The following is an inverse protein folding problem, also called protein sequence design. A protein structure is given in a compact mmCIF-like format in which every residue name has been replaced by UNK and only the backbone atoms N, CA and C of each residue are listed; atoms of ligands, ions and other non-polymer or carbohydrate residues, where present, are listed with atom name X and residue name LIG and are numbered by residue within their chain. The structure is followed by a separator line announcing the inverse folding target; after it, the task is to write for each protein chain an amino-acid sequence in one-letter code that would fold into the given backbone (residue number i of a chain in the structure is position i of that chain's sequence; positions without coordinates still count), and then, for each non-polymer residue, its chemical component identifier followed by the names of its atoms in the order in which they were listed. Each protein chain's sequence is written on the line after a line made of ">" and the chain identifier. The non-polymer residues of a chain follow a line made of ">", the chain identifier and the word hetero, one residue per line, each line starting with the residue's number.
data_IF_944123849939
#
_entry.id   IF_944123849939
#
_cell.length_a   1.000
_cell.length_b   1.000
_cell.length_c   1.000
_cell.angle_alpha   90.00
_cell.angle_beta   90.00
_cell.angle_gamma   90.00
#
_symmetry.space_group_name_H-M   'P 1'
#
loop_
_entity.id
_entity.type
_entity.pdbx_description
1 polymer ?
#
# COMPACT_ATOMS: atom_id res chain seq x y z
N UNK A 1 -74.86 39.13 19.47
CA UNK A 1 -74.05 37.22 19.60
C UNK A 1 -73.62 37.80 18.27
N UNK A 2 -72.03 38.24 18.14
CA UNK A 2 -71.78 38.13 17.03
C UNK A 2 -70.44 36.75 17.13
N UNK A 3 -70.20 36.09 16.02
CA UNK A 3 -68.82 35.54 15.97
C UNK A 3 -68.32 35.84 15.00
N UNK A 4 -67.26 36.68 15.38
CA UNK A 4 -66.12 36.46 14.61
C UNK A 4 -65.21 35.08 13.85
N UNK A 5 -64.85 35.07 12.29
CA UNK A 5 -64.32 33.98 12.01
C UNK A 5 -63.04 33.99 12.24
N UNK A 6 -62.07 33.23 12.82
CA UNK A 6 -60.26 33.12 12.79
C UNK A 6 -59.88 32.87 11.69
N UNK A 7 -58.85 33.64 11.17
CA UNK A 7 -58.24 33.76 10.36
C UNK A 7 -56.67 33.11 10.21
N UNK A 8 -56.68 31.51 9.75
CA UNK A 8 -55.89 30.68 10.07
C UNK A 8 -54.39 31.51 8.42
N UNK A 9 -53.71 32.43 9.42
CA UNK A 9 -52.40 32.42 8.85
C UNK A 9 -52.05 31.38 8.03
N UNK A 10 -51.43 30.88 6.84
CA UNK A 10 -50.74 29.57 6.50
C UNK A 10 -49.56 30.09 6.65
N UNK A 11 -48.88 29.00 7.53
CA UNK A 11 -47.27 28.54 7.73
C UNK A 11 -47.29 28.24 5.77
N UNK A 12 -46.22 28.57 5.04
CA UNK A 12 -46.07 28.22 3.82
C UNK A 12 -44.04 28.18 4.58
N UNK A 13 -44.07 26.92 4.91
CA UNK A 13 -42.94 26.02 4.95
C UNK A 13 -41.80 26.84 3.48
N UNK A 14 -41.07 27.00 3.93
CA UNK A 14 -39.63 27.49 2.51
C UNK A 14 -39.26 25.92 2.79
N UNK A 15 -38.93 25.83 1.54
CA UNK A 15 -37.86 24.69 1.14
C UNK A 15 -36.43 25.02 1.83
N UNK A 16 -36.00 24.50 2.90
CA UNK A 16 -34.65 24.29 3.38
C UNK A 16 -34.21 23.13 2.08
N UNK A 17 -33.73 24.39 1.07
CA UNK A 17 -32.82 24.01 0.52
C UNK A 17 -31.06 23.90 1.41
N UNK A 18 -31.11 21.98 1.73
CA UNK A 18 -29.69 22.18 2.02
C UNK A 18 -28.27 22.20 0.66
N UNK A 19 -28.11 23.70 1.21
CA UNK A 19 -26.89 23.59 1.03
C UNK A 19 -25.45 22.76 1.65
N UNK A 20 -25.01 21.95 0.73
CA UNK A 20 -23.78 21.19 1.52
C UNK A 20 -22.83 22.23 1.71
N UNK A 21 -22.60 22.89 2.93
CA UNK A 21 -21.40 23.92 3.35
C UNK A 21 -20.26 23.37 2.85
N UNK A 22 -19.97 24.12 1.50
CA UNK A 22 -18.57 23.87 1.85
C UNK A 22 -17.79 24.31 2.44
N UNK A 23 -16.82 23.24 2.54
CA UNK A 23 -16.11 23.57 3.18
C UNK A 23 -14.75 24.05 3.17
N UNK A 24 -14.80 25.17 3.68
CA UNK A 24 -13.57 26.44 2.71
C UNK A 24 -11.91 25.40 2.52
N UNK A 25 -11.60 24.51 3.97
CA UNK A 25 -10.43 24.09 3.39
C UNK A 25 -10.23 23.08 4.41
N UNK A 26 -10.42 21.95 3.96
CA UNK A 26 -10.38 20.34 4.36
C UNK A 26 -9.30 19.36 4.14
N UNK A 27 -9.34 18.28 5.09
CA UNK A 27 -8.39 17.10 4.36
C UNK A 27 -9.20 16.35 3.67
N UNK A 28 -8.34 16.48 2.61
CA UNK A 28 -8.84 16.04 1.21
C UNK A 28 -9.09 14.47 1.14
N UNK A 29 -7.66 13.88 1.13
CA UNK A 29 -6.83 12.94 1.08
C UNK A 29 -6.23 12.03 2.18
N UNK A 30 -5.93 11.30 2.77
CA UNK A 30 -5.46 10.31 3.77
C UNK A 30 -4.28 8.96 3.28
N UNK A 31 -3.33 8.74 3.50
CA UNK A 31 -2.93 7.02 3.47
C UNK A 31 -2.39 7.40 4.32
N UNK A 32 -2.47 6.61 5.27
CA UNK A 32 -1.85 5.71 6.99
C UNK A 32 -1.26 4.61 6.21
N UNK A 33 -0.92 3.92 5.35
CA UNK A 33 0.13 2.50 5.11
C UNK A 33 0.51 2.88 3.47
N UNK A 34 1.06 3.74 3.35
CA UNK A 34 1.94 3.78 1.89
C UNK A 34 2.98 3.20 1.60
N UNK A 35 2.99 2.26 0.22
CA UNK A 35 4.44 1.63 -0.25
C UNK A 35 4.22 2.30 -1.14
N UNK A 36 3.23 2.46 -2.67
CA UNK A 36 3.98 2.47 -3.57
C UNK A 36 2.81 4.20 -3.60
N UNK A 37 2.03 4.52 -3.82
CA UNK A 37 1.06 5.62 -4.38
C UNK A 37 1.49 6.50 -4.07
N UNK A 38 2.55 7.14 -2.81
CA UNK A 38 3.53 8.22 -3.19
C UNK A 38 4.78 7.60 -2.62
N UNK A 39 5.61 8.33 -3.68
CA UNK A 39 7.76 8.44 -3.44
C UNK A 39 7.86 9.42 -3.15
N UNK A 40 9.18 9.29 -2.15
CA UNK A 40 9.97 10.92 -2.24
C UNK A 40 11.64 10.22 -1.91
N UNK A 41 12.60 11.17 -2.85
CA UNK A 41 13.74 10.85 -2.84
C UNK A 41 14.41 10.34 -1.49
N UNK A 42 14.03 11.46 -0.40
CA UNK A 42 14.67 11.27 0.83
C UNK A 42 13.56 10.22 2.22
N UNK A 43 12.92 10.21 1.95
CA UNK A 43 11.63 9.67 2.39
C UNK A 43 11.27 8.53 2.03
N UNK A 44 11.47 8.14 1.15
CA UNK A 44 10.87 6.66 0.60
C UNK A 44 9.47 6.81 0.48
N UNK A 45 8.84 5.56 0.65
CA UNK A 45 7.00 5.90 1.23
C UNK A 45 6.44 6.07 2.20
N UNK A 46 6.51 7.39 2.53
CA UNK A 46 6.28 7.80 3.65
C UNK A 46 4.74 8.20 3.61
N UNK A 47 3.88 8.01 4.33
CA UNK A 47 2.22 7.84 4.34
C UNK A 47 1.86 9.52 4.57
N UNK A 48 0.98 9.83 3.90
CA UNK A 48 0.80 11.34 3.82
C UNK A 48 -0.84 11.93 4.06
N UNK A 49 -1.05 12.98 4.05
CA UNK A 49 -1.80 13.78 4.59
C UNK A 49 -2.57 14.95 3.33
N UNK A 50 -3.73 14.84 2.38
CA UNK A 50 -3.81 16.23 1.56
C UNK A 50 -4.75 17.07 1.55
N UNK A 51 -4.80 18.21 2.11
CA UNK A 51 -5.53 19.47 2.10
C UNK A 51 -6.07 19.67 0.71
N UNK A 52 -7.27 19.99 0.23
CA UNK A 52 -7.88 20.92 -0.35
C UNK A 52 -8.33 22.14 -0.01
N UNK A 53 -8.37 23.24 -1.37
CA UNK A 53 -8.93 24.75 -0.84
C UNK A 53 -9.67 24.83 -1.55
N UNK A 54 -11.16 24.19 -1.00
CA UNK A 54 -12.50 24.86 -2.30
C UNK A 54 -13.03 26.26 -2.69
N UNK A 55 -11.79 26.88 -1.58
CA UNK A 55 -12.19 28.37 -1.80
C UNK A 55 -11.56 29.16 -2.94
N UNK A 56 -12.40 30.37 -3.55
CA UNK A 56 -12.01 31.08 -4.58
C UNK A 56 -10.82 31.74 -4.57
N UNK A 57 -9.93 32.18 -3.05
CA UNK A 57 -8.98 32.33 -3.13
C UNK A 57 -7.95 31.55 -2.40
N UNK A 58 -6.47 32.50 -2.10
CA UNK A 58 -5.74 31.38 -1.85
C UNK A 58 -5.64 31.67 0.01
N UNK A 59 -5.43 30.48 0.48
CA UNK A 59 -5.86 30.62 1.43
C UNK A 59 -4.06 30.14 2.39
N UNK A 60 -3.73 31.64 3.55
CA UNK A 60 -2.41 31.25 4.31
C UNK A 60 -2.69 30.58 5.51
N UNK A 61 -1.78 29.48 5.32
CA UNK A 61 -1.79 28.01 6.45
C UNK A 61 -0.59 28.55 7.83
N UNK A 62 -0.14 29.95 7.57
CA UNK A 62 1.03 29.86 8.36
C UNK A 62 0.02 29.98 9.85
N UNK A 63 0.81 29.02 10.65
CA UNK A 63 0.31 28.91 12.27
C UNK A 63 -0.57 28.09 12.28
N UNK A 64 -1.64 26.96 10.75
CA UNK A 64 -2.25 26.04 11.17
C UNK A 64 -1.32 25.09 11.84
N UNK A 65 -2.34 23.82 12.65
CA UNK A 65 -1.99 22.74 12.94
C UNK A 65 -2.36 21.54 12.30
N UNK A 66 -1.93 20.36 12.29
CA UNK A 66 -2.18 19.27 12.32
C UNK A 66 -2.21 18.07 13.67
N UNK A 67 -2.93 17.24 13.88
CA UNK A 67 -2.56 16.05 14.88
C UNK A 67 -3.32 15.13 14.88
N UNK A 68 -2.51 13.99 14.82
CA UNK A 68 -3.27 12.56 15.20
C UNK A 68 -4.19 12.36 16.35
N UNK A 69 -3.76 13.29 17.45
CA UNK A 69 -4.14 13.29 18.69
C UNK A 69 -5.32 14.31 19.02
N UNK A 70 -6.03 13.75 19.48
CA UNK A 70 -7.87 14.60 19.94
C UNK A 70 -6.90 15.23 21.21
N UNK A 71 -6.01 14.71 22.48
CA UNK A 71 -5.86 15.49 23.14
C UNK A 71 -4.91 16.23 23.31
N UNK A 72 -4.24 16.63 22.46
CA UNK A 72 -3.04 18.00 21.79
C UNK A 72 -3.51 18.06 20.38
N UNK A 73 -4.67 18.97 19.94
CA UNK A 73 -5.33 18.77 18.67
C UNK A 73 -4.51 20.05 18.32
N UNK A 74 -3.41 20.82 18.15
CA UNK A 74 -2.26 21.58 17.30
C UNK A 74 -1.19 21.06 18.05
N UNK A 75 -0.48 19.82 17.26
CA UNK A 75 0.27 19.25 17.61
C UNK A 75 1.59 19.51 16.67
N UNK A 76 1.35 19.98 15.28
CA UNK A 76 2.69 19.76 14.46
C UNK A 76 1.92 21.75 14.10
N UNK A 77 2.61 22.30 13.16
CA UNK A 77 2.13 23.59 13.12
C UNK A 77 2.59 23.87 11.18
N UNK A 78 2.37 24.60 10.65
CA UNK A 78 2.52 24.93 9.26
C UNK A 78 3.79 25.93 9.31
N UNK A 79 4.95 25.20 8.43
CA UNK A 79 5.51 26.84 8.85
C UNK A 79 4.99 27.85 8.20
N UNK A 80 5.93 29.41 8.65
CA UNK A 80 5.41 30.59 8.15
C UNK A 80 5.22 30.45 6.85
N UNK A 81 4.18 31.39 5.97
CA UNK A 81 4.75 31.40 4.40
C UNK A 81 4.02 30.21 4.03
N UNK A 82 3.44 28.76 4.16
CA UNK A 82 2.69 27.77 3.87
C UNK A 82 1.84 28.38 3.51
N UNK A 83 0.98 28.21 1.52
CA UNK A 83 -0.40 28.44 1.20
C UNK A 83 -0.88 27.89 0.20
N UNK A 84 -2.07 27.85 0.51
CA UNK A 84 -2.49 26.86 -0.19
C UNK A 84 -3.56 27.52 -1.81
N UNK A 85 -2.91 27.67 -2.91
CA UNK A 85 -3.98 28.41 -4.05
C UNK A 85 -5.79 27.86 -3.95
N UNK A 86 -6.19 28.83 -4.77
CA UNK A 86 -7.42 28.48 -5.03
C UNK A 86 -8.22 27.35 -5.47
N UNK A 87 -8.61 26.57 -4.96
CA UNK A 87 -8.74 25.43 -5.64
C UNK A 87 -7.71 24.16 -5.89
N UNK A 88 -6.69 24.99 -5.12
CA UNK A 88 -5.25 23.70 -5.13
C UNK A 88 -5.68 22.65 -4.15
N UNK A 89 -4.41 21.86 -3.87
CA UNK A 89 -4.00 20.61 -2.97
C UNK A 89 -2.54 21.02 -2.39
N UNK A 90 -2.81 20.69 -1.22
CA UNK A 90 -1.04 20.43 -0.27
C UNK A 90 -0.94 19.65 0.23
N UNK A 91 -0.23 18.60 -0.62
CA UNK A 91 0.58 17.30 0.01
C UNK A 91 1.61 18.01 1.73
N UNK A 92 1.24 16.95 2.62
CA UNK A 92 2.03 16.69 3.83
C UNK A 92 2.94 15.30 3.64
N UNK A 93 3.46 15.05 4.27
CA UNK A 93 4.67 14.11 4.42
C UNK A 93 4.14 13.87 6.18
N UNK A 94 3.10 12.45 6.44
CA UNK A 94 3.28 11.91 7.83
C UNK A 94 4.52 10.98 8.24
N UNK A 95 5.74 11.85 8.44
CA UNK A 95 6.59 10.72 8.54
C UNK A 95 7.63 10.37 9.93
N UNK A 96 7.49 11.73 10.99
CA UNK A 96 7.59 11.49 12.04
C UNK A 96 9.57 11.91 11.40
N UNK A 97 9.64 13.37 10.53
CA UNK A 97 10.90 13.63 9.88
C UNK A 97 11.28 15.27 11.31
N UNK A 98 12.61 14.61 11.41
CA UNK A 98 13.63 15.39 12.27
C UNK A 98 14.62 15.87 11.65
N UNK A 99 14.50 16.29 10.47
CA UNK A 99 15.62 16.35 9.62
C UNK A 99 15.77 18.25 9.81
N UNK A 100 16.66 19.18 8.93
CA UNK A 100 16.50 20.80 9.19
C UNK A 100 16.29 21.12 8.30
N UNK A 101 15.35 20.53 6.80
CA UNK A 101 14.99 20.77 5.73
C UNK A 101 13.58 21.48 5.60
N UNK A 102 13.70 22.71 6.48
CA UNK A 102 11.74 23.34 6.37
C UNK A 102 11.18 23.64 5.35
N UNK A 103 11.68 22.96 3.78
CA UNK A 103 11.10 23.40 2.76
C UNK A 103 10.15 22.02 2.66
N UNK A 104 10.14 21.13 3.49
CA UNK A 104 9.69 19.72 3.76
C UNK A 104 8.49 19.78 4.07
N UNK A 105 7.51 19.77 3.94
CA UNK A 105 6.23 19.89 5.05
C UNK A 105 6.01 18.00 5.13
N UNK A 106 6.37 17.88 6.38
CA UNK A 106 6.84 16.96 7.03
C UNK A 106 6.07 17.03 8.55
N UNK A 107 5.19 16.14 8.94
CA UNK A 107 4.77 16.20 10.73
C UNK A 107 5.72 15.62 11.54
N UNK A 108 5.49 15.81 12.46
CA UNK A 108 6.41 15.33 13.82
C UNK A 108 5.77 14.15 14.35
N UNK A 109 4.77 13.68 13.92
CA UNK A 109 4.04 12.06 14.22
C UNK A 109 3.83 11.41 12.63
N UNK A 110 3.76 10.29 12.53
CA UNK A 110 2.97 9.21 11.66
C UNK A 110 2.01 8.88 11.93
N UNK A 111 1.34 8.33 10.92
CA UNK A 111 -0.12 7.99 10.61
C UNK A 111 -0.34 6.48 10.99
N UNK A 112 -1.61 6.36 11.70
CA UNK A 112 -1.46 4.67 12.19
C UNK A 112 -2.31 3.46 11.03
N UNK A 113 -2.21 3.12 10.81
CA UNK A 113 -2.49 1.99 9.27
C UNK A 113 -3.93 1.49 10.37
N UNK A 114 -3.69 1.46 11.75
CA UNK A 114 -4.79 0.65 12.30
C UNK A 114 -6.49 1.94 12.82
N UNK A 115 -5.81 2.78 12.13
CA UNK A 115 -7.33 4.25 12.49
C UNK A 115 -6.63 5.10 13.53
N UNK A 116 -7.38 5.89 13.37
CA UNK A 116 -6.84 6.97 14.18
C UNK A 116 -7.44 8.57 13.47
N UNK A 117 -8.04 9.57 14.96
CA UNK A 117 -8.38 10.89 14.67
C UNK A 117 -7.13 11.73 14.48
N UNK A 118 -7.16 12.37 12.99
CA UNK A 118 -6.76 13.51 11.94
C UNK A 118 -7.51 14.71 12.80
N UNK A 119 -6.94 15.68 12.71
CA UNK A 119 -7.59 16.96 13.46
C UNK A 119 -6.55 18.40 12.68
N UNK A 120 -7.48 18.70 11.96
CA UNK A 120 -7.18 20.52 11.30
C UNK A 120 -7.15 21.26 11.92
N UNK A 121 -6.45 22.35 12.41
CA UNK A 121 -6.97 23.36 13.39
C UNK A 121 -6.38 25.13 13.05
N UNK A 122 -6.95 26.14 13.10
CA UNK A 122 -6.12 27.38 13.01
C UNK A 122 -5.66 27.32 13.51
N UNK A 123 -4.73 29.09 13.21
CA UNK A 123 -3.95 29.42 13.82
C UNK A 123 -4.24 29.96 15.44
N UNK A 124 -5.42 29.64 16.31
CA UNK A 124 -6.04 30.59 17.23
C UNK A 124 -6.33 29.11 18.00
N UNK A 125 -5.52 27.64 17.49
CA UNK A 125 -6.22 26.69 18.09
C UNK A 125 -7.64 25.57 17.69
N UNK A 126 -8.44 26.71 17.20
CA UNK A 126 -9.72 26.10 17.06
C UNK A 126 -9.90 25.26 16.28
N UNK A 127 -10.79 24.20 16.24
CA UNK A 127 -10.50 23.05 15.54
C UNK A 127 -11.61 23.44 14.12
N UNK A 128 -11.15 22.92 13.37
CA UNK A 128 -11.82 23.39 12.11
C UNK A 128 -12.62 22.13 11.31
N UNK A 129 -11.52 20.97 11.37
CA UNK A 129 -12.30 19.48 11.08
C UNK A 129 -11.48 18.39 11.71
N UNK A 130 -12.01 17.43 12.20
CA UNK A 130 -11.66 16.18 12.93
C UNK A 130 -12.36 14.97 11.65
N UNK A 131 -11.33 14.42 11.21
CA UNK A 131 -11.73 12.65 10.41
C UNK A 131 -10.82 11.86 11.28
N UNK A 132 -12.34 10.72 11.67
CA UNK A 132 -11.76 9.35 12.07
C UNK A 132 -11.53 8.59 10.96
N UNK A 133 -9.78 8.49 10.85
CA UNK A 133 -9.68 7.19 9.87
C UNK A 133 -9.85 6.03 10.21
N UNK A 134 -10.48 5.06 9.54
CA UNK A 134 -10.73 3.50 9.60
C UNK A 134 -9.04 3.20 9.84
N UNK A 135 -9.04 1.99 10.12
CA UNK A 135 -7.84 0.89 9.64
C UNK A 135 -7.74 0.88 7.80
N UNK A 136 -7.29 1.26 6.80
CA UNK A 136 -6.37 1.55 6.29
C UNK A 136 -5.30 0.51 5.84
N UNK A 137 -6.04 -0.60 4.26
CA UNK A 137 -5.15 -1.76 4.01
C UNK A 137 -3.91 -0.81 2.99
N UNK A 138 -2.75 -1.35 2.75
CA UNK A 138 -1.65 -1.10 1.44
C UNK A 138 -2.14 -0.02 0.64
N UNK A 139 -1.67 0.86 0.47
CA UNK A 139 -1.99 2.39 -0.81
C UNK A 139 -3.41 2.14 -1.20
N UNK A 140 -4.24 1.82 -0.22
CA UNK A 140 -5.57 2.51 0.17
C UNK A 140 -5.94 4.00 0.59
N UNK A 141 -6.26 4.85 0.11
CA UNK A 141 -6.90 6.46 0.76
C UNK A 141 -7.81 5.92 1.82
N UNK A 142 -8.45 6.71 2.34
CA UNK A 142 -9.41 7.15 2.89
C UNK A 142 -9.90 8.99 2.27
N UNK A 143 -10.46 9.07 1.60
CA UNK A 143 -10.74 10.02 0.34
C UNK A 143 -12.36 10.31 0.66
N UNK A 144 -12.13 12.06 0.25
CA UNK A 144 -13.40 12.93 -0.02
C UNK A 144 -14.57 12.83 -1.52
N UNK A 145 -15.67 12.34 -1.47
CA UNK A 145 -16.45 12.40 -2.69
C UNK A 145 -16.55 13.55 -2.69
N UNK A 146 -17.25 13.80 -3.95
CA UNK A 146 -17.56 15.08 -4.34
C UNK A 146 -18.94 15.52 -3.53
N UNK A 147 -19.69 14.71 -2.70
CA UNK A 147 -20.83 15.36 -2.23
C UNK A 147 -20.18 15.57 -1.11
N UNK A 148 -18.84 15.00 -0.49
CA UNK A 148 -18.22 15.85 0.68
C UNK A 148 -18.41 14.81 1.89
N UNK A 149 -18.33 13.69 1.06
CA UNK A 149 -18.33 12.04 2.38
C UNK A 149 -17.53 11.37 1.81
N UNK A 150 -16.81 11.37 3.42
CA UNK A 150 -15.74 9.86 3.27
C UNK A 150 -15.76 8.44 2.88
N UNK A 151 -15.04 7.98 2.28
CA UNK A 151 -14.49 6.05 2.19
C UNK A 151 -13.49 5.93 1.98
N UNK A 152 -13.42 5.01 1.34
CA UNK A 152 -12.21 4.16 1.14
C UNK A 152 -11.72 4.48 -0.58
N UNK A 153 -10.75 4.74 -1.07
CA UNK A 153 -10.21 4.74 -2.45
C UNK A 153 -9.03 3.73 -2.86
N UNK A 154 -9.51 3.03 -4.21
CA UNK A 154 -7.93 2.08 -4.28
C UNK A 154 -7.23 2.75 -4.98
N UNK A 155 -7.38 4.17 -5.64
CA UNK A 155 -6.50 4.62 -6.55
C UNK A 155 -6.36 6.16 -5.83
N UNK A 156 -5.45 6.19 -4.70
CA UNK A 156 -5.01 7.20 -4.08
C UNK A 156 -4.81 8.64 -5.11
N UNK A 157 -5.13 9.41 -5.27
CA UNK A 157 -5.06 10.71 -6.39
C UNK A 157 -3.78 11.97 -5.88
N UNK A 158 -2.66 11.43 -5.10
CA UNK A 158 -1.50 13.01 -4.80
C UNK A 158 -1.61 14.05 -5.67
N UNK A 159 -2.02 15.46 -4.95
CA UNK A 159 -2.20 16.70 -5.80
C UNK A 159 -3.11 16.62 -6.78
N UNK A 160 -4.12 16.21 -6.75
CA UNK A 160 -5.28 15.94 -7.90
C UNK A 160 -6.32 15.83 -6.72
N UNK A 161 -7.44 15.93 -8.06
CA UNK A 161 -8.94 15.56 -7.38
C UNK A 161 -9.22 14.18 -7.24
N UNK A 162 -9.86 13.90 -6.23
CA UNK A 162 -10.31 12.46 -5.98
C UNK A 162 -10.99 11.95 -6.84
N UNK A 163 -10.67 10.23 -6.91
CA UNK A 163 -11.46 9.67 -7.78
C UNK A 163 -13.30 9.87 -7.60
N UNK A 164 -14.26 9.71 -8.89
CA UNK A 164 -15.63 9.43 -8.59
C UNK A 164 -15.55 8.27 -7.74
N UNK A 165 -15.27 7.42 -6.93
CA UNK A 165 -15.76 6.64 -6.43
C UNK A 165 -15.34 6.34 -5.32
N UNK A 166 -15.94 6.54 -4.22
CA UNK A 166 -15.52 6.22 -2.88
C UNK A 166 -16.24 4.90 -2.11
N UNK A 167 -15.38 4.06 -1.68
CA UNK A 167 -16.57 2.77 -1.24
C UNK A 167 -16.56 2.73 0.48
N UNK A 168 -17.53 1.60 0.51
CA UNK A 168 -18.19 1.92 1.95
C UNK A 168 -16.87 0.98 3.03
N UNK A 169 -16.09 0.28 2.06
CA UNK A 169 -15.36 -0.51 3.24
C UNK A 169 -13.35 -0.82 2.55
N UNK A 170 -12.23 -0.98 2.83
CA UNK A 170 -11.20 -0.48 2.09
C UNK A 170 -11.50 -1.94 1.10
N UNK A 171 -12.11 -3.47 1.80
CA UNK A 171 -12.07 -4.49 1.05
C UNK A 171 -12.72 -4.07 -0.42
N UNK A 172 -14.21 -3.38 -0.42
CA UNK A 172 -15.02 -2.77 -1.87
C UNK A 172 -13.73 -2.10 -2.15
N UNK A 173 -12.89 -1.12 -2.22
CA UNK A 173 -12.08 -0.59 -2.76
C UNK A 173 -10.87 -1.21 -3.44
N UNK A 174 -10.82 -2.42 -2.99
CA UNK A 174 -9.74 -2.62 -4.17
C UNK A 174 -10.52 -4.40 -5.05
N UNK A 175 -11.20 -3.74 -5.92
CA UNK A 175 -11.73 -4.32 -6.87
C UNK A 175 -11.54 -5.71 -6.75
N UNK A 176 -12.42 -6.91 -6.51
CA UNK A 176 -12.08 -8.08 -6.37
C UNK A 176 -11.83 -8.60 -8.10
N UNK A 177 -11.17 -8.36 -8.50
CA UNK A 177 -10.60 -8.99 -9.80
C UNK A 177 -9.53 -10.24 -9.50
N UNK A 178 -9.27 -10.25 -8.12
CA UNK A 178 -8.57 -11.47 -7.83
C UNK A 178 -9.13 -12.94 -8.27
N UNK A 179 -8.32 -13.76 -8.90
CA UNK A 179 -8.69 -14.71 -9.59
C UNK A 179 -7.21 -15.82 -8.76
N UNK A 180 -7.77 -17.36 -8.83
CA UNK A 180 -7.18 -18.20 -8.15
C UNK A 180 -5.96 -18.62 -9.12
N UNK A 181 -6.26 -17.99 -10.43
CA UNK A 181 -5.52 -18.80 -11.18
C UNK A 181 -4.00 -17.37 -11.34
N UNK A 182 -3.58 -16.77 -10.77
CA UNK A 182 -2.56 -16.00 -10.29
C UNK A 182 -2.11 -17.08 -8.76
N UNK A 183 -0.66 -17.41 -9.39
CA UNK A 183 -0.15 -18.63 -8.35
C UNK A 183 1.27 -18.04 -8.20
N UNK A 184 1.97 -18.59 -7.37
CA UNK A 184 3.38 -18.35 -7.28
C UNK A 184 3.84 -20.24 -7.60
N UNK A 185 4.53 -19.73 -8.59
CA UNK A 185 5.75 -20.67 -9.18
C UNK A 185 7.03 -21.25 -9.16
N UNK A 186 7.63 -20.57 -8.69
CA UNK A 186 8.94 -20.81 -7.52
C UNK A 186 9.23 -19.62 -6.69
N UNK A 187 10.02 -19.89 -5.60
CA UNK A 187 10.91 -19.21 -5.21
C UNK A 187 12.01 -19.00 -4.71
N UNK A 188 13.24 -18.35 -4.54
CA UNK A 188 14.30 -18.55 -4.34
C UNK A 188 14.60 -17.65 -3.07
N UNK A 189 14.33 -18.35 -1.93
CA UNK A 189 14.92 -17.61 -0.50
C UNK A 189 15.90 -16.84 -0.23
N UNK A 190 17.20 -17.92 -0.80
CA UNK A 190 18.50 -16.93 -0.41
C UNK A 190 18.86 -16.82 -1.68
N UNK A 191 19.87 -14.97 -2.42
CA UNK A 191 19.96 -15.18 -3.40
C UNK A 191 21.01 -15.78 -3.92
N UNK A 192 21.06 -16.31 -5.45
CA UNK A 192 21.58 -16.70 -6.04
C UNK A 192 22.44 -16.12 -7.06
N UNK A 193 22.42 -17.33 -8.58
CA UNK A 193 23.20 -16.84 -9.02
C UNK A 193 22.32 -15.96 -10.52
N UNK A 194 21.00 -15.93 -9.88
CA UNK A 194 20.03 -15.21 -10.62
C UNK A 194 19.82 -13.80 -10.50
N UNK A 195 20.16 -12.64 -11.49
CA UNK A 195 20.76 -11.32 -11.01
C UNK A 195 19.06 -10.39 -11.68
N UNK A 196 18.69 -9.68 -10.66
CA UNK A 196 17.02 -8.47 -10.91
C UNK A 196 18.18 -7.63 -12.23
N UNK A 197 17.18 -6.79 -12.74
CA UNK A 197 17.78 -5.64 -13.94
C UNK A 197 18.41 -4.85 -13.30
N UNK A 198 18.70 -4.41 -12.22
CA UNK A 198 19.88 -3.61 -11.67
C UNK A 198 20.89 -4.05 -11.37
N UNK A 199 21.18 -5.65 -11.29
CA UNK A 199 22.63 -6.32 -11.70
C UNK A 199 22.80 -6.79 -10.95
N UNK A 200 22.08 -6.86 -9.36
CA UNK A 200 22.48 -7.58 -7.92
C UNK A 200 21.50 -8.68 -8.00
N UNK A 201 22.22 -9.63 -7.17
CA UNK A 201 21.70 -11.11 -6.70
C UNK A 201 20.56 -10.32 -5.30
N UNK A 202 19.48 -10.33 -5.45
CA UNK A 202 18.34 -10.64 -4.49
C UNK A 202 17.82 -12.07 -4.05
N UNK A 203 17.27 -12.45 -3.02
CA UNK A 203 16.06 -13.35 -3.05
C UNK A 203 14.96 -12.94 -3.66
N UNK A 204 14.14 -13.74 -4.67
CA UNK A 204 12.76 -13.77 -5.58
C UNK A 204 12.14 -14.45 -5.46
N UNK A 205 11.08 -14.51 -6.31
CA UNK A 205 9.42 -15.45 -6.29
C UNK A 205 9.26 -15.58 -7.62
N UNK A 206 8.83 -16.43 -8.18
CA UNK A 206 8.01 -16.01 -9.78
C UNK A 206 6.64 -15.95 -9.28
N UNK A 207 5.48 -15.73 -9.79
CA UNK A 207 4.34 -15.31 -10.19
C UNK A 207 3.67 -15.88 -11.80
N UNK A 208 2.55 -16.34 -11.72
CA UNK A 208 2.22 -16.96 -12.97
C UNK A 208 0.71 -16.58 -13.12
N UNK A 209 0.37 -16.34 -14.18
CA UNK A 209 -0.97 -16.18 -14.42
C UNK A 209 -1.47 -17.25 -15.49
N UNK A 210 -2.17 -18.49 -14.72
CA UNK A 210 -2.75 -19.62 -15.32
C UNK A 210 -4.08 -19.42 -15.70
N UNK A 211 -4.72 -18.33 -16.02
CA UNK A 211 -5.77 -18.13 -16.92
C UNK A 211 -5.81 -17.57 -17.76
N UNK A 212 -7.30 -17.39 -18.77
CA UNK A 212 -7.31 -17.13 -19.89
C UNK A 212 -7.43 -15.51 -20.06
N UNK A 213 -7.34 -14.96 -19.09
CA UNK A 213 -7.75 -13.40 -18.78
C UNK A 213 -6.47 -12.60 -18.20
N UNK A 214 -6.22 -11.45 -18.98
CA UNK A 214 -4.78 -10.59 -17.89
C UNK A 214 -5.75 -9.86 -16.43
N UNK A 215 -4.34 -10.39 -16.03
CA UNK A 215 -4.61 -9.60 -14.12
C UNK A 215 -4.19 -8.61 -13.61
N UNK A 216 -4.73 -7.83 -13.08
CA UNK A 216 -3.97 -6.16 -12.69
C UNK A 216 -3.21 -6.98 -11.26
N UNK A 217 -1.94 -6.39 -11.27
CA UNK A 217 -1.67 -7.08 -9.71
C UNK A 217 -1.42 -6.70 -8.49
N UNK A 218 -1.81 -5.14 -8.86
CA UNK A 218 -2.25 -4.17 -7.36
C UNK A 218 -3.61 -5.22 -6.96
N UNK A 219 -4.22 -6.06 -7.77
CA UNK A 219 -5.29 -6.60 -7.14
C UNK A 219 -4.93 -7.96 -5.87
N UNK A 220 -3.62 -7.68 -5.70
CA UNK A 220 -2.80 -9.08 -5.00
C UNK A 220 -2.02 -8.56 -4.28
N UNK A 221 -1.83 -9.10 -2.80
CA UNK A 221 -0.77 -8.99 -1.38
C UNK A 221 0.62 -10.11 -1.61
N UNK A 222 1.93 -10.14 -1.60
CA UNK A 222 2.82 -11.21 -0.59
C UNK A 222 3.14 -10.64 0.56
N UNK A 223 3.50 -11.70 1.35
CA UNK A 223 3.98 -11.61 2.63
C UNK A 223 4.75 -12.68 2.92
N UNK A 224 5.83 -12.54 3.76
CA UNK A 224 6.55 -13.45 4.53
C UNK A 224 6.08 -13.70 5.42
N UNK A 225 4.79 -13.39 6.44
CA UNK A 225 4.08 -13.84 7.58
C UNK A 225 2.52 -14.22 7.46
N UNK A 226 2.38 -15.73 7.22
CA UNK A 226 0.86 -15.62 7.10
C UNK A 226 -0.15 -15.21 7.78
N UNK A 227 -0.02 -14.55 9.41
CA UNK A 227 -0.32 -13.65 10.04
C UNK A 227 -0.45 -12.11 9.59
N UNK A 228 0.36 -11.82 8.63
CA UNK A 228 -0.14 -10.33 8.15
C UNK A 228 -0.01 -10.66 6.37
N UNK A 229 -1.69 -11.10 6.15
CA UNK A 229 -1.20 -11.66 4.66
C UNK A 229 -1.22 -10.43 3.73
N UNK A 230 -2.02 -9.33 3.96
CA UNK A 230 -1.96 -7.71 3.55
C UNK A 230 -0.32 -6.98 3.78
N UNK A 231 0.40 -7.64 3.99
CA UNK A 231 2.40 -6.83 4.54
C UNK A 231 2.42 -5.90 3.02
N UNK A 232 2.47 -6.44 1.41
CA UNK A 232 3.10 -5.46 0.90
C UNK A 232 1.82 -6.05 -0.55
N UNK A 233 1.38 -5.21 -1.47
CA UNK A 233 0.50 -4.88 -1.95
C UNK A 233 1.67 -4.82 -3.64
N UNK A 234 1.14 -5.38 -4.45
CA UNK A 234 1.93 -5.93 -5.36
C UNK A 234 1.69 -4.51 -6.25
N UNK A 235 2.38 -3.80 -7.16
CA UNK A 235 2.41 -2.39 -7.82
C UNK A 235 1.27 -2.71 -9.20
N UNK A 236 0.83 -1.64 -9.27
CA UNK A 236 -0.37 -1.44 -10.67
C UNK A 236 0.04 -1.85 -12.07
N UNK A 237 0.89 -3.52 -12.38
CA UNK A 237 1.49 -4.06 -13.18
C UNK A 237 0.37 -4.78 -13.61
N UNK A 238 -0.11 -4.86 -15.23
CA UNK A 238 -0.72 -6.06 -16.08
C UNK A 238 -0.52 -7.62 -16.05
N UNK A 239 -0.49 -8.24 -15.85
CA UNK A 239 0.18 -9.75 -16.14
C UNK A 239 -0.58 -10.37 -16.83
N UNK A 240 -0.19 -10.48 -18.18
CA UNK A 240 -0.97 -11.11 -19.50
C UNK A 240 -1.42 -12.65 -19.00
N UNK A 241 -2.27 -13.24 -19.76
CA UNK A 241 -2.55 -15.00 -19.98
C UNK A 241 -1.13 -15.86 -20.32
N UNK A 242 -1.06 -16.25 -19.33
CA UNK A 242 -0.18 -17.49 -19.52
C UNK A 242 1.47 -16.68 -19.48
N UNK A 243 1.55 -15.99 -19.03
CA UNK A 243 2.45 -15.16 -18.72
C UNK A 243 3.15 -15.11 -17.03
N UNK A 244 4.77 -14.98 -17.14
CA UNK A 244 5.55 -15.02 -15.72
C UNK A 244 5.76 -13.78 -15.00
N UNK A 245 6.06 -13.26 -13.99
CA UNK A 245 6.49 -12.23 -13.67
C UNK A 245 7.25 -12.59 -12.13
N UNK A 246 8.77 -11.95 -12.18
CA UNK A 246 9.67 -11.75 -11.31
C UNK A 246 9.16 -10.81 -9.97
N UNK A 247 9.27 -11.17 -9.29
CA UNK A 247 9.14 -10.04 -7.97
C UNK A 247 10.91 -10.22 -6.58
N UNK A 248 11.68 -9.32 -6.92
CA UNK A 248 12.73 -9.31 -5.77
C UNK A 248 13.00 -8.82 -4.75
N UNK A 249 13.23 -9.39 -3.71
CA UNK A 249 12.78 -9.09 -2.24
C UNK A 249 14.17 -8.52 -1.69
N UNK A 250 14.38 -7.12 -2.10
CA UNK A 250 15.05 -5.92 -1.85
C UNK A 250 15.11 -4.97 -1.07
N UNK A 251 14.04 -4.73 -0.22
CA UNK A 251 13.30 -3.93 0.44
C UNK A 251 13.38 -1.91 -0.39
N UNK A 252 13.50 -2.46 -1.57
CA UNK A 252 13.51 -1.04 -1.60
C UNK A 252 13.26 -1.11 -3.75
N UNK A 253 11.78 -0.67 -3.40
CA UNK A 253 10.66 0.11 -4.39
C UNK A 253 10.68 0.20 -5.73
N UNK A 254 12.34 1.31 -5.65
CA UNK A 254 12.55 2.18 -6.58
C UNK A 254 14.24 1.61 -7.92
N UNK A 255 13.92 0.73 -7.58
CA UNK A 255 15.05 0.09 -8.66
C UNK A 255 13.90 -0.75 -10.11
N UNK A 256 14.93 -0.87 -10.93
CA UNK A 256 14.07 -1.55 -11.66
C UNK A 256 13.75 -2.94 -12.36
N UNK A 257 12.55 -3.15 -12.42
CA UNK A 257 12.05 -4.66 -12.41
C UNK A 257 10.70 -4.26 -10.98
N UNK A 258 10.29 -5.09 -10.34
CA UNK A 258 9.21 -5.18 -9.53
C UNK A 258 9.93 -5.68 -8.10
N UNK A 259 10.24 -5.08 -7.68
CA UNK A 259 11.00 -5.05 -6.31
C UNK A 259 10.03 -4.50 -5.14
N UNK A 260 10.04 -5.69 -4.13
CA UNK A 260 8.94 -5.92 -3.01
C UNK A 260 9.96 -4.70 -2.03
N UNK A 261 8.92 -4.27 -1.10
CA UNK A 261 8.99 -2.87 0.12
C UNK A 261 9.44 -3.78 0.95
N UNK A 262 9.86 -5.22 1.24
CA UNK A 262 10.29 -5.94 2.13
C UNK A 262 11.40 -6.86 1.85
N UNK A 263 12.31 -7.24 2.22
CA UNK A 263 13.49 -8.10 2.55
C UNK A 263 12.95 -9.74 2.91
N UNK A 264 13.17 -10.73 2.06
CA UNK A 264 13.02 -12.09 2.68
C UNK A 264 14.27 -12.59 3.70
N UNK A 265 14.36 -12.91 5.34
CA UNK A 265 15.14 -13.27 5.81
C UNK A 265 15.73 -14.34 5.77
N UNK A 266 16.55 -14.96 6.69
CA UNK A 266 17.39 -16.17 6.42
C UNK A 266 16.21 -17.18 7.63
N UNK A 267 15.29 -15.89 8.79
CA UNK A 267 14.25 -16.96 9.57
C UNK A 267 13.11 -17.15 9.17
N UNK A 268 13.00 -16.33 7.80
CA UNK A 268 11.69 -16.67 7.05
C UNK A 268 11.58 -18.14 6.79
N UNK A 269 9.91 -18.53 6.25
CA UNK A 269 9.92 -20.03 6.29
C UNK A 269 8.75 -19.84 5.24
N UNK A 270 8.05 -18.48 4.62
CA UNK A 270 6.83 -18.90 4.10
C UNK A 270 6.96 -17.95 3.13
N UNK A 271 5.78 -17.88 2.20
CA UNK A 271 5.65 -16.80 1.59
C UNK A 271 4.17 -16.89 0.80
N UNK A 272 3.37 -16.05 1.18
CA UNK A 272 1.97 -16.55 0.76
C UNK A 272 1.57 -15.09 -0.22
N UNK A 273 0.66 -15.41 -0.97
CA UNK A 273 0.07 -14.98 -1.71
C UNK A 273 -1.52 -14.60 -1.54
N UNK A 274 -2.06 -13.59 -1.14
CA UNK A 274 -3.54 -12.96 -1.25
C UNK A 274 -4.25 -12.12 -1.74
N UNK A 275 -5.80 -12.65 -1.43
CA UNK A 275 -6.27 -11.49 -2.23
C UNK A 275 -6.81 -10.03 -1.20
N UNK A 276 -7.66 -9.45 -1.81
CA UNK A 276 -7.48 -7.73 -1.28
C UNK A 276 -8.02 -7.82 0.31
N UNK A 277 -8.65 -8.92 0.44
CA UNK A 277 -9.92 -9.98 1.83
C UNK A 277 -8.47 -10.24 2.91
N UNK A 278 -7.38 -10.40 2.38
CA UNK A 278 -6.17 -11.49 3.16
C UNK A 278 -6.68 -12.86 2.94
N UNK A 279 -7.75 -13.10 1.87
CA UNK A 279 -7.78 -14.52 1.83
C UNK A 279 -6.76 -15.06 0.96
N UNK A 280 -5.51 -16.29 1.41
CA UNK A 280 -4.72 -16.46 1.10
C UNK A 280 -4.85 -17.60 -0.53
N UNK A 281 -4.34 -16.77 -1.72
CA UNK A 281 -4.53 -17.72 -3.04
C UNK A 281 -3.37 -18.76 -3.32
N UNK A 282 -2.39 -18.43 -2.68
CA UNK A 282 -0.93 -19.46 -2.91
C UNK A 282 0.20 -19.56 -1.52
N UNK A 283 0.91 -20.29 -1.42
CA UNK A 283 1.47 -19.99 -0.63
C UNK A 283 2.90 -21.04 -0.86
N UNK A 284 4.12 -21.38 -0.57
CA UNK A 284 5.49 -21.68 -0.79
C UNK A 284 5.34 -21.50 0.86
N UNK A 285 6.05 -23.05 1.32
CA UNK A 285 6.32 -22.75 2.65
C UNK A 285 7.78 -23.57 2.69
N UNK A 286 8.93 -23.46 3.43
CA UNK A 286 9.97 -24.12 3.40
C UNK A 286 11.00 -24.42 4.73
N UNK A 287 11.71 -25.24 5.59
CA UNK A 287 12.36 -25.11 6.74
C UNK A 287 13.24 -24.48 6.62
N UNK A 288 13.11 -23.79 7.89
CA UNK A 288 13.90 -22.42 8.24
C UNK A 288 15.02 -22.66 8.13
N UNK A 289 15.78 -21.69 7.41
CA UNK A 289 17.39 -21.67 7.59
C UNK A 289 18.11 -22.87 6.95
N UNK A 290 17.66 -23.81 6.62
CA UNK A 290 17.78 -25.21 5.63
C UNK A 290 17.86 -25.11 3.78
N UNK A 291 17.70 -23.92 3.65
CA UNK A 291 18.00 -23.73 2.48
C UNK A 291 19.29 -23.43 1.54
N UNK A 292 20.17 -24.01 1.20
CA UNK A 292 21.21 -23.59 0.50
C UNK A 292 20.79 -22.35 -0.56
N UNK A 293 21.90 -21.71 -0.82
CA UNK A 293 22.39 -20.48 -1.88
C UNK A 293 21.64 -21.03 -3.06
N UNK A 294 20.73 -20.29 -4.16
CA UNK A 294 20.37 -20.50 -5.13
C UNK A 294 19.91 -22.11 -5.95
N UNK A 295 19.13 -22.52 -4.17
CA UNK A 295 17.94 -23.44 -4.28
C UNK A 295 16.74 -23.17 -4.26
N UNK A 296 16.01 -22.86 -5.33
CA UNK A 296 14.38 -22.75 -5.39
C UNK A 296 13.73 -23.85 -4.33
N UNK A 297 12.32 -23.10 -4.03
CA UNK A 297 11.44 -23.79 -3.34
C UNK A 297 10.07 -24.11 -4.54
N UNK A 298 9.24 -24.91 -4.83
CA UNK A 298 8.67 -25.13 -5.70
C UNK A 298 7.29 -25.71 -5.11
N UNK A 299 5.98 -25.69 -5.43
CA UNK A 299 4.55 -25.66 -4.87
C UNK A 299 5.03 -27.03 -4.42
N UNK A 300 4.12 -27.76 -3.91
CA UNK A 300 4.70 -29.14 -2.97
C UNK A 300 5.47 -29.53 -1.77
N UNK A 301 5.55 -28.41 -1.92
CA UNK A 301 7.36 -28.92 -1.19
C UNK A 301 8.38 -29.26 -1.90
N UNK A 302 8.64 -29.71 -3.50
CA UNK A 302 9.89 -29.66 -4.09
C UNK A 302 10.65 -28.45 -3.99
N UNK A 303 11.95 -28.70 -4.65
CA UNK A 303 13.19 -28.14 -4.72
C UNK A 303 14.44 -27.92 -5.96
N UNK A 304 14.72 -27.08 -5.86
CA UNK A 304 15.54 -27.57 -7.46
C UNK A 304 16.63 -26.52 -7.56
N UNK A 305 17.75 -26.72 -7.81
CA UNK A 305 19.07 -25.91 -8.21
C UNK A 305 19.15 -25.17 -9.65
N UNK A 306 18.05 -25.37 -10.58
CA UNK A 306 17.75 -24.99 -12.05
C UNK A 306 16.42 -23.32 -11.83
N UNK A 307 17.10 -23.02 -11.23
CA UNK A 307 16.33 -21.55 -11.25
C UNK A 307 15.59 -21.10 -13.07
N UNK A 308 14.32 -20.81 -12.76
CA UNK A 308 13.72 -20.69 -14.02
C UNK A 308 12.80 -19.38 -14.04
N UNK A 309 13.45 -18.41 -13.79
CA UNK A 309 12.61 -16.86 -13.99
C UNK A 309 12.27 -16.50 -15.22
N UNK A 310 10.96 -16.03 -15.09
CA UNK A 310 10.17 -16.01 -16.17
C UNK A 310 10.14 -16.99 -17.15
N UNK A 311 10.03 -17.97 -16.82
CA UNK A 311 9.94 -19.50 -17.70
C UNK A 311 9.79 -20.63 -16.63
N UNK A 312 8.28 -22.05 -17.63
CA UNK A 312 8.12 -22.83 -16.62
C UNK A 312 8.94 -23.59 -16.06
N UNK A 313 9.02 -24.18 -14.54
CA UNK A 313 9.65 -24.65 -14.26
C UNK A 313 10.45 -25.93 -14.73
N UNK A 314 11.37 -26.32 -15.04
CA UNK A 314 12.49 -27.66 -15.35
C UNK A 314 11.68 -28.45 -14.76
N UNK A 315 11.35 -29.63 -15.59
CA UNK A 315 10.71 -30.84 -15.25
C UNK A 315 11.56 -32.18 -14.63
N UNK A 316 13.12 -31.56 -14.36
CA UNK A 316 14.25 -32.42 -14.17
C UNK A 316 14.66 -31.87 -12.88
N UNK A 317 15.86 -32.60 -12.61
CA UNK A 317 16.55 -31.87 -11.50
C UNK A 317 15.74 -31.42 -10.14
N UNK A 318 14.53 -31.71 -10.20
CA UNK A 318 13.54 -32.14 -9.24
C UNK A 318 13.91 -32.56 -7.75
N UNK A 319 13.77 -32.44 -6.30
CA UNK A 319 14.05 -32.80 -5.58
C UNK A 319 13.38 -32.79 -4.47
N UNK A 320 13.02 -33.45 -3.66
CA UNK A 320 11.80 -33.85 -2.46
C UNK A 320 12.25 -33.54 -1.18
N UNK A 321 13.43 -33.66 -1.10
CA UNK A 321 14.19 -33.41 0.34
C UNK A 321 15.42 -32.80 0.08
N UNK A 322 16.10 -31.84 1.04
CA UNK A 322 17.11 -31.51 1.50
C UNK A 322 18.36 -32.35 2.22
N UNK A 323 17.85 -33.51 2.65
CA UNK A 323 18.75 -34.05 3.04
C UNK A 323 19.73 -34.57 1.88
N UNK A 324 21.08 -34.53 1.90
CA UNK A 324 22.35 -34.85 0.99
C UNK A 324 22.52 -36.08 1.89
N UNK A 325 22.15 -37.43 1.02
CA UNK A 325 22.63 -38.76 1.62
C UNK A 325 23.93 -38.40 2.25
N UNK A 326 24.13 -39.30 3.22
CA UNK A 326 25.73 -39.01 3.74
C UNK A 326 26.69 -39.68 2.61
N UNK A 327 27.30 -39.20 2.22
CA UNK A 327 28.60 -39.93 1.40
C UNK A 327 29.23 -40.87 2.09
N UNK A 328 29.38 -42.03 1.41
CA UNK A 328 29.49 -43.37 2.34
C UNK A 328 31.29 -42.76 2.10
N UNK A 329 31.78 -43.58 3.37
CA UNK A 329 33.68 -42.78 3.87
C UNK A 329 34.37 -43.02 2.79
N UNK A 330 34.23 -44.20 1.46
CA UNK A 330 34.89 -45.15 0.65
C UNK A 330 34.40 -44.53 -0.69
N UNK A 331 33.63 -43.57 -1.04
CA UNK A 331 33.04 -43.03 -2.68
C UNK A 331 34.56 -42.36 -2.69
N UNK A 332 34.98 -42.62 -4.05
CA UNK A 332 36.25 -41.69 -5.05
C UNK A 332 35.88 -40.62 -5.01
N UNK A 333 35.52 -39.38 -4.40
CA UNK A 333 34.84 -37.94 -4.68
C UNK A 333 36.10 -37.21 -5.99
N UNK A 334 35.81 -37.27 -7.09
CA UNK A 334 36.82 -36.60 -8.35
C UNK A 334 36.40 -35.04 -8.51
N UNK A 335 36.79 -34.14 -8.25
CA UNK A 335 36.64 -33.05 -8.97
C UNK A 335 36.65 -33.13 -10.48
N UNK A 336 35.91 -33.11 -11.19
CA UNK A 336 35.61 -32.96 -12.63
C UNK A 336 35.57 -31.94 -13.14
N UNK A 337 35.44 -30.75 -12.53
CA UNK A 337 36.11 -29.21 -13.04
C UNK A 337 35.89 -28.24 -12.23
N UNK A 338 36.52 -27.35 -12.43
CA UNK A 338 36.61 -26.45 -11.60
C UNK A 338 36.33 -24.67 -13.10
N UNK A 339 35.79 -24.18 -12.84
CA UNK A 339 34.95 -23.04 -13.85
C UNK A 339 35.73 -21.54 -12.58
#
# INVERSE_FOLDING_TARGET
>A
LFLLPALCAGCSSLPVSGQATEQALVINEVVSSNSTSLSHPELGSPDWIELYNGTNATIDLSGFGLSDNVKEPHKWTFPEGTTIPAGGYLLIYACSYTGEDDSLLCTDFGLSKNGESLLLTDAYYAILQQVDLPALLPDVSYARDASGQYGYCSDPTPGKENGEVVFSSAGDAITAGTSDALTITECMPKAGACLAPDGKAYPWAELYNSGSEPLLLSDYYLSDNIHEPLKWRLPGATLEAGAYTTIWFSGDEGKDGIHAGFRLGSSDDTLVLSDSTGNQISILTWPMDQIPEGVCVLPGGQYTAQATPGQPNSQTGIFSSLEFAPMEADAPVRIHEIL
#
